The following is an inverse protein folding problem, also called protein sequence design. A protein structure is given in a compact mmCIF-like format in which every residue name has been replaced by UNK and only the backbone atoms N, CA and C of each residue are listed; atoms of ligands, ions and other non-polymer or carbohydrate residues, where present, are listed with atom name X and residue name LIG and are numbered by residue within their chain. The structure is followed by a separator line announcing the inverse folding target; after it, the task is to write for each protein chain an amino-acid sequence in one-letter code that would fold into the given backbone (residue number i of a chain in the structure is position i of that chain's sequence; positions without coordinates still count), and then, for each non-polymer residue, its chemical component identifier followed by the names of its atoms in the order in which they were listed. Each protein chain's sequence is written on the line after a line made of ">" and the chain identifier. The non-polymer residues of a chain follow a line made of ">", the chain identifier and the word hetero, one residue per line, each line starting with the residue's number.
data_IF_302056062456
#
_entry.id   IF_302056062456
#
_cell.length_a   1.000
_cell.length_b   1.000
_cell.length_c   1.000
_cell.angle_alpha   90.00
_cell.angle_beta   90.00
_cell.angle_gamma   90.00
#
_symmetry.space_group_name_H-M   'P 1'
#
loop_
_entity.id
_entity.type
_entity.pdbx_description
1 polymer ?
#
# COMPACT_ATOMS: atom_id res chain seq x y z
N UNK A 1 -6.96 -22.40 -23.89
CA UNK A 1 -5.78 -21.03 -23.63
C UNK A 1 -5.25 -21.49 -24.11
N UNK A 2 -4.05 -20.92 -24.81
CA UNK A 2 -2.88 -20.83 -25.30
C UNK A 2 -2.36 -19.27 -24.15
N UNK A 3 -1.02 -19.68 -23.89
CA UNK A 3 -0.62 -18.82 -22.89
C UNK A 3 1.42 -18.88 -23.66
N UNK A 4 1.25 -17.56 -23.57
CA UNK A 4 2.32 -17.43 -24.08
C UNK A 4 3.76 -16.18 -23.44
N UNK A 5 5.16 -16.72 -23.31
CA UNK A 5 6.13 -15.67 -22.31
C UNK A 5 6.90 -14.80 -22.99
N UNK A 6 6.20 -13.72 -22.44
CA UNK A 6 6.87 -12.76 -22.74
C UNK A 6 8.67 -12.58 -22.25
N UNK A 7 8.96 -11.57 -22.96
CA UNK A 7 10.43 -10.99 -22.15
C UNK A 7 10.38 -10.51 -20.78
N UNK A 8 11.52 -10.70 -20.68
CA UNK A 8 11.35 -9.96 -19.14
C UNK A 8 11.12 -8.41 -18.85
N UNK A 9 10.48 -7.90 -18.58
CA UNK A 9 10.74 -6.29 -18.19
C UNK A 9 12.19 -5.97 -17.55
N UNK A 10 12.68 -4.67 -18.26
CA UNK A 10 13.60 -3.79 -18.05
C UNK A 10 13.47 -2.91 -17.05
N UNK A 11 14.46 -2.37 -16.19
CA UNK A 11 14.36 -1.14 -15.45
C UNK A 11 15.58 -1.08 -15.19
N UNK A 12 15.59 0.32 -14.58
CA UNK A 12 17.38 0.75 -14.49
C UNK A 12 17.68 0.14 -13.03
N UNK A 13 16.55 -0.05 -12.38
CA UNK A 13 16.51 -0.28 -10.82
C UNK A 13 16.47 -2.18 -10.79
N UNK A 14 16.77 -3.06 -9.94
CA UNK A 14 15.92 -4.38 -9.60
C UNK A 14 14.76 -4.24 -9.03
N UNK A 15 13.57 -4.77 -9.94
CA UNK A 15 12.35 -4.91 -9.36
C UNK A 15 12.20 -6.11 -8.71
N UNK A 16 10.80 -5.63 -7.62
CA UNK A 16 10.15 -6.86 -7.35
C UNK A 16 8.39 -6.65 -7.01
N UNK A 17 7.83 -6.98 -7.00
CA UNK A 17 6.33 -6.62 -7.09
C UNK A 17 5.85 -5.95 -8.05
N UNK A 18 6.25 -5.98 -9.38
CA UNK A 18 5.35 -4.99 -10.39
C UNK A 18 4.07 -5.81 -10.42
N UNK A 19 3.03 -4.50 -10.64
CA UNK A 19 2.02 -4.78 -11.29
C UNK A 19 1.50 -4.19 -12.00
N UNK A 20 0.77 -4.51 -13.22
CA UNK A 20 -0.01 -4.27 -14.33
C UNK A 20 -1.17 -3.34 -13.86
N UNK A 21 -1.40 -2.08 -13.82
CA UNK A 21 -2.69 -1.10 -14.08
C UNK A 21 -3.67 -1.82 -15.14
N UNK A 22 -5.45 -1.84 -14.49
CA UNK A 22 -5.67 -2.66 -15.51
C UNK A 22 -6.45 -1.98 -16.55
N UNK A 23 -6.28 -0.33 -16.33
CA UNK A 23 -6.62 0.43 -17.62
C UNK A 23 -5.53 0.92 -18.43
N UNK A 24 -5.60 0.92 -19.60
CA UNK A 24 -4.45 2.27 -20.40
C UNK A 24 -4.42 3.99 -19.66
N UNK A 25 -3.09 4.47 -19.24
CA UNK A 25 -3.26 6.19 -19.06
C UNK A 25 -2.64 6.65 -20.12
N UNK A 26 -3.04 7.65 -20.49
CA UNK A 26 -2.52 8.51 -21.44
C UNK A 26 -2.18 7.60 -23.00
N UNK A 27 -2.67 6.76 -23.25
CA UNK A 27 -2.60 5.70 -24.38
C UNK A 27 -1.72 4.11 -23.96
N UNK A 28 -1.00 4.31 -22.67
CA UNK A 28 -0.20 3.79 -22.30
C UNK A 28 -0.27 2.40 -21.31
N UNK A 29 0.47 1.44 -20.80
CA UNK A 29 0.52 0.55 -20.16
C UNK A 29 1.54 1.10 -18.85
N UNK A 30 0.32 1.41 -17.78
CA UNK A 30 0.78 1.30 -16.69
C UNK A 30 0.98 0.74 -15.66
N UNK A 31 2.11 0.80 -14.94
CA UNK A 31 3.01 -0.08 -13.65
C UNK A 31 2.55 0.54 -12.54
N UNK A 32 2.88 -0.63 -11.43
CA UNK A 32 3.47 -0.10 -10.26
C UNK A 32 4.28 -1.09 -9.64
N UNK A 33 5.47 -0.18 -9.55
CA UNK A 33 6.44 -0.57 -9.38
C UNK A 33 7.01 -0.80 -7.91
N UNK A 34 8.24 -1.64 -7.46
CA UNK A 34 9.28 -1.18 -6.33
C UNK A 34 10.89 -1.26 -6.79
N UNK A 35 11.16 0.01 -6.94
CA UNK A 35 12.61 -0.29 -6.95
C UNK A 35 13.56 -0.15 -5.73
N UNK A 36 14.21 -1.88 -5.96
CA UNK A 36 15.32 -1.84 -4.83
C UNK A 36 16.24 -2.87 -4.92
N UNK A 37 17.37 -2.25 -5.02
CA UNK A 37 18.46 -2.65 -5.35
C UNK A 37 19.30 -4.24 -4.33
N UNK A 38 18.59 -3.82 -3.09
CA UNK A 38 19.06 -4.87 -1.92
C UNK A 38 17.41 -5.80 -1.83
N UNK A 39 18.16 -6.69 -1.32
CA UNK A 39 17.12 -7.69 -1.08
C UNK A 39 16.35 -7.08 0.58
N UNK A 40 17.28 -7.07 1.48
CA UNK A 40 17.02 -7.23 2.68
C UNK A 40 17.16 -5.48 3.29
N UNK A 41 18.13 -5.21 2.35
CA UNK A 41 18.48 -3.65 2.92
C UNK A 41 17.70 -2.52 1.46
N UNK A 42 16.68 -2.17 1.83
CA UNK A 42 16.40 -0.83 0.71
C UNK A 42 17.32 0.10 0.66
N UNK A 43 18.20 0.04 1.30
CA UNK A 43 19.09 1.33 1.26
C UNK A 43 18.33 2.95 1.32
N UNK A 44 18.62 3.65 0.45
CA UNK A 44 17.54 4.93 -0.53
C UNK A 44 16.44 4.70 -1.05
N UNK A 45 16.33 3.43 -1.65
CA UNK A 45 15.26 2.77 -2.81
C UNK A 45 13.98 2.12 -1.83
N UNK A 46 13.10 1.62 -2.04
CA UNK A 46 12.33 0.64 -1.87
C UNK A 46 10.76 1.95 -2.02
N UNK A 47 9.56 1.88 -1.83
CA UNK A 47 8.79 1.89 -1.69
C UNK A 47 7.66 1.76 -3.26
N UNK A 48 6.29 2.17 -3.38
CA UNK A 48 5.72 2.12 -4.66
C UNK A 48 5.41 3.07 -5.19
N UNK A 49 5.99 2.49 -6.80
CA UNK A 49 6.06 3.16 -7.86
C UNK A 49 5.54 3.52 -9.24
N UNK A 50 5.62 4.32 -9.45
CA UNK A 50 4.78 4.51 -11.03
C UNK A 50 5.44 4.40 -12.05
N UNK A 51 5.30 4.06 -13.14
CA UNK A 51 5.92 3.80 -14.76
C UNK A 51 4.67 3.73 -15.80
N UNK A 52 5.02 4.70 -16.84
CA UNK A 52 4.50 3.65 -18.07
C UNK A 52 5.08 3.90 -18.87
N UNK A 53 4.83 2.28 -19.67
CA UNK A 53 5.44 2.10 -20.94
C UNK A 53 4.69 1.90 -22.14
N UNK A 54 5.34 2.23 -23.57
CA UNK A 54 4.49 1.57 -24.54
C UNK A 54 4.40 0.61 -24.69
N UNK A 55 4.82 -0.45 -24.74
CA UNK A 55 4.92 -1.82 -25.13
C UNK A 55 4.83 -2.79 -23.98
N UNK A 56 3.54 -3.68 -23.76
CA UNK A 56 4.01 -4.64 -22.47
C UNK A 56 4.82 -6.19 -23.24
N UNK A 57 5.25 -5.96 -24.41
CA UNK A 57 5.57 -7.33 -24.94
C UNK A 57 7.23 -7.04 -24.70
N UNK A 58 7.47 -5.90 -24.76
CA UNK A 58 9.11 -5.34 -24.82
C UNK A 58 8.95 -4.44 -24.01
N UNK A 59 8.84 -4.94 -22.41
CA UNK A 59 8.83 -3.78 -21.12
C UNK A 59 9.85 -3.48 -20.71
N UNK A 60 10.07 -1.73 -20.82
CA UNK A 60 11.07 -1.28 -20.68
C UNK A 60 10.47 0.16 -19.73
N UNK A 61 11.13 0.17 -18.70
CA UNK A 61 10.82 1.29 -17.23
C UNK A 61 11.93 2.24 -17.46
N UNK A 62 12.02 3.07 -18.36
CA UNK A 62 12.62 4.26 -18.32
C UNK A 62 12.99 5.29 -17.35
N UNK A 63 11.89 5.73 -16.50
CA UNK A 63 11.29 6.24 -15.70
C UNK A 63 9.90 5.92 -14.79
N UNK A 64 10.53 6.11 -13.67
CA UNK A 64 9.24 5.36 -12.35
C UNK A 64 9.64 6.88 -11.52
N UNK A 65 8.83 7.13 -10.42
CA UNK A 65 8.09 8.22 -9.45
C UNK A 65 7.69 7.45 -8.50
N UNK A 66 8.27 7.46 -7.00
CA UNK A 66 7.50 7.03 -5.86
C UNK A 66 6.48 7.85 -5.75
N UNK A 67 5.57 6.85 -5.62
CA UNK A 67 3.71 7.27 -4.87
C UNK A 67 3.38 6.98 -3.47
N UNK A 68 4.05 6.27 -3.19
CA UNK A 68 3.62 5.41 -1.89
C UNK A 68 5.56 5.21 -1.45
N UNK A 69 5.84 6.48 -0.48
CA UNK A 69 6.94 6.43 0.35
C UNK A 69 7.10 5.63 1.43
N UNK A 70 8.55 4.54 1.50
CA UNK A 70 8.58 4.09 2.70
C UNK A 70 8.46 5.64 3.98
N UNK A 71 8.22 4.71 5.01
CA UNK A 71 8.03 5.88 6.32
C UNK A 71 8.72 5.11 7.47
N UNK A 72 9.24 6.00 8.29
CA UNK A 72 10.38 5.27 9.42
C UNK A 72 9.43 5.24 10.42
N UNK A 73 9.78 4.30 11.35
CA UNK A 73 8.49 3.95 12.71
C UNK A 73 7.28 3.68 12.10
N UNK A 74 7.19 3.34 10.88
CA UNK A 74 5.44 2.74 10.31
C UNK A 74 5.89 1.05 9.90
N UNK A 75 4.73 0.80 9.52
CA UNK A 75 4.38 -0.42 9.09
C UNK A 75 5.17 -0.54 7.73
N UNK A 76 5.68 0.62 6.83
CA UNK A 76 6.41 0.96 5.93
C UNK A 76 8.15 1.29 5.99
N UNK A 77 8.53 0.87 7.20
CA UNK A 77 9.78 1.25 7.58
C UNK A 77 10.66 0.82 6.68
N UNK A 78 11.05 -0.34 6.48
CA UNK A 78 11.91 -1.57 5.92
C UNK A 78 11.63 -1.06 4.19
N UNK A 79 10.50 -1.60 3.60
CA UNK A 79 10.12 -1.66 2.69
C UNK A 79 8.57 -1.63 2.32
N UNK A 80 8.08 -1.80 1.33
CA UNK A 80 6.47 -1.63 0.65
C UNK A 80 6.47 -2.05 -0.47
N UNK A 81 5.20 -2.68 -1.24
CA UNK A 81 4.89 -3.36 -2.29
C UNK A 81 3.58 -3.34 -2.57
N UNK A 82 3.51 -3.12 -4.00
CA UNK A 82 1.72 -3.43 -4.43
C UNK A 82 1.42 -4.73 -4.29
N UNK A 83 0.43 -5.33 -4.13
CA UNK A 83 -0.08 -6.60 -4.19
C UNK A 83 -1.21 -6.90 -5.18
N UNK A 84 -2.21 -7.10 -5.69
CA UNK A 84 -3.18 -7.23 -6.37
C UNK A 84 -3.22 -5.74 -7.65
N UNK A 85 -3.40 -6.34 -8.37
CA UNK A 85 -3.65 -5.09 -9.13
C UNK A 85 -4.75 -4.11 -8.54
N UNK A 86 -5.17 -2.71 -8.75
CA UNK A 86 -5.99 -2.09 -8.12
C UNK A 86 -7.26 -1.99 -8.15
N UNK A 87 -8.73 -2.06 -7.66
CA UNK A 87 -9.94 -2.22 -7.98
C UNK A 87 -10.97 -0.82 -8.25
N UNK A 88 -11.12 -0.67 -9.49
CA UNK A 88 -12.07 0.69 -9.85
C UNK A 88 -13.17 0.86 -8.95
N UNK A 89 -13.26 2.08 -8.11
CA UNK A 89 -14.38 2.51 -7.38
C UNK A 89 -14.78 3.66 -7.86
N UNK A 90 -16.27 3.88 -7.32
CA UNK A 90 -16.40 5.35 -7.72
C UNK A 90 -15.39 6.31 -6.86
N UNK A 91 -14.62 6.42 -5.85
CA UNK A 91 -14.34 7.39 -5.06
C UNK A 91 -12.81 7.67 -5.72
N UNK A 92 -11.93 6.46 -6.53
CA UNK A 92 -10.96 6.38 -6.87
C UNK A 92 -10.44 4.80 -6.88
N UNK A 93 -8.77 4.44 -7.15
CA UNK A 93 -8.51 3.00 -7.70
C UNK A 93 -8.32 2.88 -5.87
N UNK A 94 -9.13 1.91 -5.40
CA UNK A 94 -8.45 1.40 -4.12
C UNK A 94 -7.35 0.18 -4.45
N UNK A 95 -6.26 0.21 -3.44
CA UNK A 95 -5.02 -0.35 -3.45
C UNK A 95 -5.04 -1.40 -2.24
N UNK A 96 -4.22 -2.54 -2.37
CA UNK A 96 -4.46 -3.87 -1.13
C UNK A 96 -2.47 -3.90 -1.67
N UNK A 97 -1.85 -3.28 -0.70
CA UNK A 97 -0.58 -3.03 -0.98
C UNK A 97 0.38 -3.91 0.43
N UNK A 98 1.21 -4.45 1.00
CA UNK A 98 2.07 -5.07 1.66
C UNK A 98 3.28 -3.80 2.34
N UNK A 99 3.80 -3.88 3.98
CA UNK A 99 4.64 -2.99 4.38
C UNK A 99 5.33 -3.88 4.99
N UNK A 100 6.46 -3.58 5.19
CA UNK A 100 7.49 -4.64 6.14
C UNK A 100 8.31 -3.50 7.38
N UNK A 101 8.13 -4.26 8.04
CA UNK A 101 8.88 -3.59 9.09
C UNK A 101 9.89 -4.64 10.04
N UNK A 102 11.07 -4.28 10.67
CA UNK A 102 11.79 -4.88 11.43
C UNK A 102 11.51 -4.93 12.73
N UNK A 103 11.55 -6.56 13.31
CA UNK A 103 11.13 -6.95 14.82
C UNK A 103 12.48 -7.26 15.42
N UNK A 104 12.22 -7.49 16.31
CA UNK A 104 13.68 -8.09 17.10
C UNK A 104 13.34 -10.14 16.47
N UNK A 105 12.26 -10.59 16.39
CA UNK A 105 12.15 -11.70 16.05
C UNK A 105 12.08 -11.93 14.11
N UNK A 106 13.04 -10.87 13.38
CA UNK A 106 13.19 -10.59 12.05
C UNK A 106 12.06 -9.93 11.46
N UNK A 107 11.84 -10.05 9.89
CA UNK A 107 10.77 -9.30 9.19
C UNK A 107 9.29 -9.53 9.63
N UNK A 108 8.42 -8.37 9.96
CA UNK A 108 7.01 -8.50 9.92
C UNK A 108 6.30 -8.08 8.60
N UNK A 109 5.75 -8.52 8.32
CA UNK A 109 4.83 -8.52 6.87
C UNK A 109 3.29 -8.62 7.19
N UNK A 110 2.68 -7.11 6.50
CA UNK A 110 1.38 -6.65 7.10
C UNK A 110 0.80 -6.55 5.72
N UNK A 111 -0.53 -6.84 5.54
CA UNK A 111 -1.35 -5.56 4.36
C UNK A 111 -1.99 -4.73 4.30
N UNK A 112 -1.86 -3.45 3.92
CA UNK A 112 -2.41 -2.08 4.44
C UNK A 112 -3.23 -1.43 3.05
N UNK A 113 -4.08 -0.60 2.79
CA UNK A 113 -4.92 0.15 1.76
C UNK A 113 -4.61 1.15 1.67
N UNK A 114 -4.55 1.90 0.51
CA UNK A 114 -4.67 3.37 0.46
C UNK A 114 -5.32 3.48 -0.66
N UNK A 115 -5.91 4.61 -1.34
CA UNK A 115 -6.52 5.19 -2.69
C UNK A 115 -5.68 6.15 -3.64
N UNK A 116 -5.80 6.14 -5.15
CA UNK A 116 -5.35 6.82 -5.56
C UNK A 116 -6.72 7.61 -6.45
N UNK A 117 -6.34 8.47 -7.06
CA UNK A 117 -7.07 8.75 -8.31
C UNK A 117 -7.93 8.26 -9.20
N UNK A 118 -9.22 8.63 -9.74
CA UNK A 118 -9.22 8.16 -11.04
C UNK A 118 -8.63 8.70 -12.27
N UNK A 119 -8.81 10.42 -11.58
CA UNK A 119 -7.74 11.02 -13.25
C UNK A 119 -6.41 11.01 -13.10
N UNK A 120 -6.33 10.52 -12.45
CA UNK A 120 -4.70 10.59 -12.13
C UNK A 120 -4.31 8.97 -11.28
N UNK A 121 -4.13 8.08 -11.84
CA UNK A 121 -3.65 7.15 -11.07
C UNK A 121 -2.34 6.79 -10.16
N UNK A 122 -1.57 8.03 -10.60
CA UNK A 122 -0.49 7.80 -9.46
C UNK A 122 -0.34 9.26 -8.50
N UNK A 123 -1.42 9.73 -8.24
CA UNK A 123 -2.23 10.34 -7.22
C UNK A 123 -2.29 9.89 -6.15
N UNK A 124 -1.76 9.58 -4.94
CA UNK A 124 -2.46 9.36 -3.65
C UNK A 124 -3.76 9.98 -3.32
N UNK A 125 -4.71 9.50 -2.97
CA UNK A 125 -5.76 10.71 -1.88
C UNK A 125 -6.20 10.26 -0.92
N UNK A 126 -5.88 8.75 -0.12
CA UNK A 126 -5.88 8.42 1.03
C UNK A 126 -5.20 7.38 1.26
N UNK A 127 -4.88 7.25 2.84
CA UNK A 127 -3.45 6.69 3.11
C UNK A 127 -3.84 6.60 4.68
N UNK A 128 -4.52 5.36 5.28
CA UNK A 128 -5.02 5.12 6.61
C UNK A 128 -3.61 5.00 7.01
N UNK A 129 -3.42 5.36 8.48
CA UNK A 129 -2.41 4.75 9.35
C UNK A 129 -2.74 3.16 9.55
N UNK A 130 -1.09 2.30 9.78
CA UNK A 130 -1.27 1.45 10.39
C UNK A 130 -1.17 0.12 9.75
N UNK A 131 -1.71 -1.00 9.77
CA UNK A 131 -1.68 -2.38 8.95
C UNK A 131 -3.69 -2.28 9.44
N UNK A 132 -4.20 -2.73 7.79
CA UNK A 132 -5.57 -3.75 7.61
C UNK A 132 -5.54 -5.01 7.86
N UNK A 133 -4.55 -5.71 7.82
CA UNK A 133 -4.34 -6.97 7.94
C UNK A 133 -3.31 -7.74 8.20
N UNK A 134 -2.76 -8.32 9.23
CA UNK A 134 -1.24 -8.26 10.77
C UNK A 134 -1.46 -9.88 10.73
N UNK A 135 -0.81 -10.82 10.55
CA UNK A 135 -0.91 -12.37 11.32
C UNK A 135 -0.86 -12.39 12.71
N UNK A 136 -2.05 -13.07 12.64
CA UNK A 136 -2.43 -13.91 14.15
C UNK A 136 -2.40 -15.08 14.56
N UNK A 137 -2.35 -15.40 15.74
CA UNK A 137 -2.26 -16.61 16.06
C UNK A 137 -1.75 -17.50 15.41
N UNK A 138 -1.84 -18.62 14.56
CA UNK A 138 -1.04 -19.64 14.01
C UNK A 138 -0.45 -19.03 12.58
N UNK A 139 -1.12 -17.97 12.24
CA UNK A 139 -0.52 -17.21 10.92
C UNK A 139 0.30 -16.78 10.77
N UNK A 140 0.82 -16.57 12.29
CA UNK A 140 2.40 -15.84 12.42
C UNK A 140 3.43 -17.12 12.28
N UNK A 141 3.39 -18.52 12.29
CA UNK A 141 4.34 -19.56 12.29
C UNK A 141 4.23 -19.99 11.34
N UNK A 142 5.49 -20.64 10.20
CA UNK A 142 5.61 -20.95 9.39
C UNK A 142 7.07 -21.07 8.93
N UNK A 143 6.78 -21.62 7.28
CA UNK A 143 8.18 -21.17 6.47
C UNK A 143 9.00 -19.90 6.68
N UNK A 144 8.11 -18.64 6.58
CA UNK A 144 8.53 -17.37 6.65
C UNK A 144 8.32 -16.64 7.78
N UNK A 145 8.70 -16.93 9.03
CA UNK A 145 6.91 -16.64 10.01
C UNK A 145 6.89 -15.06 10.36
N UNK A 146 5.99 -14.38 10.80
CA UNK A 146 5.63 -13.14 10.94
C UNK A 146 4.83 -12.21 9.24
N UNK A 147 4.73 -13.23 8.34
CA UNK A 147 4.26 -12.82 7.34
C UNK A 147 3.11 -13.05 7.04
N UNK A 148 2.11 -11.31 6.09
CA UNK A 148 0.85 -11.91 5.54
C UNK A 148 1.61 -11.36 4.24
N UNK A 149 0.72 -11.91 3.35
CA UNK A 149 0.82 -11.42 1.64
C UNK A 149 0.06 -12.05 0.52
N UNK A 150 -0.31 -10.91 0.07
CA UNK A 150 -1.46 -11.22 -1.18
C UNK A 150 -0.84 -10.69 -2.51
N UNK A 151 -1.42 -11.47 -3.85
CA UNK A 151 -1.16 -11.90 -4.32
C UNK A 151 -2.88 -11.56 -5.49
N UNK A 152 -3.77 -11.70 -5.47
CA UNK A 152 -5.05 -11.78 -5.78
C UNK A 152 -5.98 -10.82 -4.42
N UNK A 153 -7.10 -10.00 -5.17
CA UNK A 153 -8.42 -10.26 -4.65
C UNK A 153 -9.30 -10.24 -5.97
N UNK A 154 -11.00 -9.95 -5.64
CA UNK A 154 -11.83 -10.54 -6.55
C UNK A 154 -12.98 -9.11 -5.98
N UNK A 155 -13.20 -8.56 -6.81
CA UNK A 155 -14.51 -7.80 -6.35
C UNK A 155 -15.67 -8.27 -7.03
N UNK A 156 -16.75 -8.53 -6.55
CA UNK A 156 -18.09 -8.87 -7.13
C UNK A 156 -19.12 -8.23 -7.87
N UNK A 157 -19.67 -8.50 -8.38
CA UNK A 157 -20.88 -6.99 -9.19
C UNK A 157 -21.54 -6.71 -7.52
N UNK A 158 -21.90 -7.93 -7.06
CA UNK A 158 -22.75 -7.46 -5.67
C UNK A 158 -22.05 -6.44 -4.53
N UNK A 159 -20.94 -6.09 -4.91
CA UNK A 159 -19.56 -5.32 -3.86
C UNK A 159 -19.04 -6.02 -3.05
N UNK A 160 -19.09 -7.22 -3.09
CA UNK A 160 -18.25 -8.38 -2.24
C UNK A 160 -16.64 -8.60 -2.83
N UNK A 161 -15.70 -8.26 -1.72
CA UNK A 161 -14.56 -8.04 -2.24
C UNK A 161 -13.84 -9.36 -1.37
N UNK A 162 -13.58 -10.54 -2.22
CA UNK A 162 -12.85 -11.49 -1.51
C UNK A 162 -11.27 -10.97 -1.59
N UNK A 163 -10.16 -11.28 -0.46
CA UNK A 163 -9.02 -10.86 -0.48
C UNK A 163 -8.23 -12.50 -0.17
N UNK A 164 -7.60 -12.55 -0.79
CA UNK A 164 -6.72 -13.68 -1.12
C UNK A 164 -5.20 -13.85 -0.79
N UNK A 165 -5.04 -13.99 0.44
CA UNK A 165 -3.75 -14.07 1.34
C UNK A 165 -2.71 -15.26 2.06
N UNK A 166 -1.77 -15.22 1.51
CA UNK A 166 -1.11 -16.27 2.34
C UNK A 166 -0.10 -15.91 3.85
N UNK A 167 -0.65 -16.71 4.88
CA UNK A 167 0.33 -16.47 5.57
C UNK A 167 1.52 -17.45 5.87
N UNK A 168 2.29 -16.95 6.78
CA UNK A 168 4.03 -17.15 6.69
C UNK A 168 4.43 -18.24 5.50
N UNK A 169 4.27 -18.24 4.32
CA UNK A 169 4.16 -19.04 3.41
C UNK A 169 3.96 -20.50 3.64
N UNK A 170 3.14 -20.45 4.36
CA UNK A 170 2.96 -21.81 4.50
C UNK A 170 1.49 -22.28 4.04
N UNK A 171 0.32 -21.55 4.40
CA UNK A 171 -1.47 -21.41 4.61
C UNK A 171 -1.82 -20.70 3.11
N UNK A 172 -2.72 -20.78 2.81
CA UNK A 172 -3.54 -19.78 1.85
C UNK A 172 -4.88 -19.63 2.78
N UNK A 173 -5.52 -18.23 2.45
CA UNK A 173 -6.95 -18.21 2.99
C UNK A 173 -7.77 -17.36 2.22
N UNK A 174 -8.55 -17.07 2.35
CA UNK A 174 -9.72 -15.82 1.93
C UNK A 174 -10.13 -14.96 2.96
N UNK A 175 -10.25 -13.72 3.05
CA UNK A 175 -10.94 -12.97 3.66
C UNK A 175 -12.14 -12.11 2.92
N UNK A 176 -13.06 -12.08 3.48
CA UNK A 176 -14.21 -10.77 2.83
C UNK A 176 -14.17 -10.06 2.93
N UNK A 177 -14.58 -8.96 2.55
CA UNK A 177 -15.56 -7.54 3.12
C UNK A 177 -16.48 -6.99 1.62
N UNK A 178 -16.72 -5.42 1.63
CA UNK A 178 -17.40 -4.99 0.79
C UNK A 178 -16.52 -3.87 0.16
N UNK A 179 -16.80 -3.62 -1.02
CA UNK A 179 -16.13 -2.25 -1.59
C UNK A 179 -16.18 -1.10 -0.64
N UNK A 180 -17.53 -0.66 -0.07
CA UNK A 180 -18.31 0.55 0.71
C UNK A 180 -17.15 0.20 1.86
N UNK A 181 -17.13 -0.64 2.67
CA UNK A 181 -16.22 -0.74 4.14
C UNK A 181 -15.01 -0.61 3.73
N UNK A 182 -14.60 -0.93 2.42
CA UNK A 182 -12.97 -0.38 2.12
C UNK A 182 -12.70 0.90 1.85
N UNK A 183 -13.68 1.42 1.37
CA UNK A 183 -13.43 2.61 0.92
C UNK A 183 -13.69 3.52 2.59
N UNK A 184 -14.59 3.54 2.85
CA UNK A 184 -14.87 3.71 4.50
C UNK A 184 -13.88 3.86 5.24
N UNK A 185 -13.04 2.64 5.48
CA UNK A 185 -12.25 2.31 6.13
C UNK A 185 -10.49 3.62 5.55
N UNK A 186 -10.64 3.34 4.19
CA UNK A 186 -9.27 4.19 3.77
C UNK A 186 -9.94 5.82 3.85
N UNK A 187 -11.04 6.44 3.94
CA UNK A 187 -11.37 7.79 4.01
C UNK A 187 -11.70 8.20 5.27
N UNK A 188 -11.91 7.42 6.14
CA UNK A 188 -11.83 7.66 8.13
C UNK A 188 -10.89 7.23 8.78
N UNK A 189 -10.22 5.90 8.38
CA UNK A 189 -8.88 5.81 9.38
C UNK A 189 -8.24 6.74 9.05
N UNK A 190 -7.42 7.72 9.96
CA UNK A 190 -6.11 8.73 10.44
C UNK A 190 -4.95 8.23 9.57
N UNK A 191 -4.25 9.26 8.65
CA UNK A 191 -3.21 8.64 8.68
C UNK A 191 -2.03 8.73 9.90
N UNK A 192 -0.98 7.82 9.28
CA UNK A 192 -0.03 7.43 10.46
C UNK A 192 0.51 8.55 11.10
N UNK A 193 0.32 8.47 12.40
CA UNK A 193 0.73 9.39 13.67
C UNK A 193 2.06 9.33 14.06
N UNK A 194 2.85 8.32 13.81
CA UNK A 194 3.73 7.83 14.33
C UNK A 194 4.90 8.39 13.51
N UNK A 195 4.44 9.01 12.26
CA UNK A 195 5.37 9.66 11.25
C UNK A 195 5.95 11.62 12.57
N UNK A 196 7.26 11.42 12.97
CA UNK A 196 7.64 12.50 13.68
C UNK A 196 7.02 14.06 13.56
N UNK A 197 7.32 14.50 12.51
CA UNK A 197 6.08 15.58 11.51
C UNK A 197 4.69 15.45 11.99
N UNK A 198 3.92 14.78 11.68
CA UNK A 198 2.90 14.66 11.78
C UNK A 198 2.29 13.94 13.57
N UNK A 199 3.05 13.68 14.17
CA UNK A 199 2.82 13.61 15.54
C UNK A 199 2.93 15.00 16.22
N UNK A 200 4.26 16.03 15.96
CA UNK A 200 4.25 17.07 16.53
C UNK A 200 3.34 18.18 15.86
N UNK A 201 2.94 17.62 14.38
CA UNK A 201 1.42 18.92 14.28
C UNK A 201 0.24 18.31 15.53
N UNK A 202 0.00 16.94 15.25
CA UNK A 202 -1.16 16.81 16.44
C UNK A 202 -0.79 17.58 17.88
N UNK A 203 0.26 17.53 18.05
CA UNK A 203 0.63 18.64 19.36
C UNK A 203 0.53 19.73 19.68
N UNK A 204 0.83 20.02 18.50
CA UNK A 204 0.22 21.61 18.17
C UNK A 204 -1.32 21.86 17.88
N UNK A 205 -2.15 21.32 17.16
CA UNK A 205 -3.13 21.33 16.74
C UNK A 205 -4.27 21.19 18.44
N UNK A 206 -3.47 20.33 19.30
CA UNK A 206 -4.09 20.37 20.71
C UNK A 206 -4.18 21.60 21.12
N UNK A 207 -2.80 21.59 21.34
CA UNK A 207 -2.50 23.13 22.10
C UNK A 207 -3.17 24.18 22.00
N UNK A 208 -3.59 24.27 20.01
CA UNK A 208 -4.06 25.47 19.89
C UNK A 208 -5.74 25.35 20.07
N UNK A 209 -6.15 24.20 19.96
CA UNK A 209 -7.68 23.74 20.63
C UNK A 209 -7.77 23.95 21.73
N UNK A 210 -6.80 23.76 23.26
CA UNK A 210 -6.99 24.14 24.27
C UNK A 210 -7.03 25.68 24.60
N UNK A 211 -5.63 26.36 23.97
CA UNK A 211 -6.25 27.56 24.07
C UNK A 211 -7.22 28.31 23.97
N UNK A 212 -7.86 27.78 22.89
CA UNK A 212 -9.40 28.59 22.53
C UNK A 212 -10.68 27.99 23.50
N UNK A 213 -10.31 26.89 24.37
CA UNK A 213 -11.15 26.40 25.21
C UNK A 213 -11.09 27.33 26.44
N UNK A 214 -9.53 27.40 26.82
CA UNK A 214 -8.98 28.42 28.01
C UNK A 214 -9.92 29.96 27.47
N UNK A 215 -9.27 30.71 26.62
CA UNK A 215 -10.11 32.13 26.28
C UNK A 215 -11.49 32.10 26.27
N UNK A 216 -12.27 31.05 25.53
CA UNK A 216 -13.73 31.41 26.15
C UNK A 216 -14.18 31.10 27.35
N UNK A 217 -13.80 30.02 28.51
CA UNK A 217 -14.12 30.35 29.50
C UNK A 217 -13.11 31.29 30.22
N UNK A 218 -12.33 31.99 29.76
CA UNK A 218 -11.84 32.88 30.65
C UNK A 218 -13.13 34.12 30.64
N UNK A 219 -14.13 34.42 29.54
CA UNK A 219 -14.59 35.09 29.39
C UNK A 219 -16.05 35.11 30.77
N UNK A 220 -16.60 34.08 31.15
CA UNK A 220 -17.40 33.40 31.61
C UNK A 220 -17.26 33.17 33.53
N UNK A 221 -16.01 33.89 33.94
CA UNK A 221 -15.14 34.69 35.48
C UNK A 221 -14.87 35.81 35.54
#
# INVERSE_FOLDING_TARGET
>A
KNWERLPNLVSQSQQRNVVLHPEFVDGKYALYTRPQDGFIDAGSGGGISWALIDDITHAVVKKEIVIEQRHYHTIKEVKNGEGPHPIKTPEGWLHLAHGVRACAAGLRYVLYLYMTSLDDPSKVIAQPGGYFMAPVGEERTGDVSNVLFSNGWIADEDGTVYIYYASSDTRMHVATSTIERLIDYCRHTPEDRLRSTTSVKSIYDIIEVNKLVMSENAVIL
#
